data_IF_359770911832
#
_entry.id   IF_359770911832
#
_cell.length_a   1.000
_cell.length_b   1.000
_cell.length_c   1.000
_cell.angle_alpha   90.00
_cell.angle_beta   90.00
_cell.angle_gamma   90.00
#
_symmetry.space_group_name_H-M   'P 1'
#
loop_
_entity.id
_entity.type
_entity.pdbx_description
1 polymer ?
#
# COMPACT_ATOMS: atom_id res chain seq x y z
N UNK A 1 10.22 1.36 8.25
CA UNK A 1 9.03 2.07 7.93
C UNK A 1 7.84 1.13 7.92
N UNK A 2 6.73 1.60 7.85
CA UNK A 2 5.81 0.95 7.86
C UNK A 2 4.73 1.84 6.58
N UNK A 3 3.85 0.69 5.43
CA UNK A 3 2.97 1.10 4.83
C UNK A 3 2.04 1.02 4.57
N UNK A 4 0.52 1.82 4.75
CA UNK A 4 -0.63 1.02 4.84
C UNK A 4 -1.56 1.29 3.99
N UNK A 5 -2.06 0.57 3.31
CA UNK A 5 -2.58 0.19 2.27
C UNK A 5 -4.33 0.29 2.67
N UNK A 6 -5.31 1.60 2.24
CA UNK A 6 -6.75 1.52 2.63
C UNK A 6 -7.43 1.81 1.68
N UNK A 7 -8.47 1.26 1.52
CA UNK A 7 -9.34 1.01 0.26
C UNK A 7 -11.01 1.67 1.03
N UNK A 8 -10.80 2.54 0.22
CA UNK A 8 -12.47 3.22 0.38
C UNK A 8 -12.92 3.21 -0.98
N UNK A 9 -14.37 3.13 -0.52
CA UNK A 9 -15.49 3.19 -2.02
C UNK A 9 -14.75 3.75 -3.35
N UNK A 10 -14.40 2.52 -4.04
CA UNK A 10 -13.62 2.79 -5.36
C UNK A 10 -12.18 4.27 -5.18
N UNK A 11 -11.84 4.46 -4.16
CA UNK A 11 -10.40 4.97 -3.85
C UNK A 11 -9.00 4.34 -2.76
N UNK A 12 -8.66 5.17 -3.11
CA UNK A 12 -7.48 3.80 -2.53
C UNK A 12 -5.89 4.88 -2.04
N UNK A 13 -5.71 4.84 -0.90
CA UNK A 13 -5.23 5.53 -0.10
C UNK A 13 -4.18 5.14 0.85
N UNK A 14 -2.70 5.41 0.25
CA UNK A 14 -1.21 4.77 0.29
C UNK A 14 -0.86 5.61 1.50
N UNK A 15 -0.48 5.47 2.72
CA UNK A 15 0.02 6.24 3.79
C UNK A 15 1.52 5.93 4.43
N UNK A 16 2.86 6.34 4.21
CA UNK A 16 3.97 6.13 4.52
C UNK A 16 4.03 6.54 6.21
N UNK A 17 4.42 5.58 6.99
CA UNK A 17 4.74 5.97 8.38
C UNK A 17 6.49 5.57 8.78
N UNK A 18 6.00 6.74 9.45
CA UNK A 18 7.62 6.61 10.32
C UNK A 18 7.27 6.71 11.69
N UNK A 19 7.14 5.67 12.61
CA UNK A 19 6.70 5.34 13.74
C UNK A 19 5.42 5.93 13.84
N UNK A 20 4.66 7.00 14.71
CA UNK A 20 3.64 6.76 14.67
C UNK A 20 3.17 8.61 13.79
N UNK A 21 4.24 8.77 13.11
CA UNK A 21 4.10 10.01 11.81
C UNK A 21 4.02 9.41 10.47
N UNK A 22 2.85 10.14 9.78
CA UNK A 22 2.49 9.97 8.61
C UNK A 22 4.25 10.94 7.70
N UNK A 23 4.72 10.51 6.58
CA UNK A 23 5.86 11.03 6.36
C UNK A 23 5.20 11.39 4.80
N UNK A 24 4.52 10.55 3.87
CA UNK A 24 4.16 10.81 2.54
C UNK A 24 2.77 10.11 2.28
N UNK A 25 1.84 10.41 1.76
CA UNK A 25 0.66 9.87 1.21
C UNK A 25 0.68 9.87 -0.20
N UNK A 26 -0.58 9.42 -0.50
CA UNK A 26 -1.03 8.83 -2.27
C UNK A 26 -2.66 8.82 -1.84
N UNK A 27 -3.11 9.64 -2.87
CA UNK A 27 -4.33 8.90 -3.23
C UNK A 27 -4.85 8.68 -4.66
N UNK A 28 -5.59 8.03 -5.16
CA UNK A 28 -5.85 7.69 -6.68
C UNK A 28 -7.23 6.58 -6.42
N UNK A 29 -8.15 7.05 -7.39
CA UNK A 29 -9.32 6.40 -7.73
C UNK A 29 -9.26 5.03 -8.51
N UNK A 30 -9.73 3.56 -7.93
CA UNK A 30 -9.65 2.41 -8.28
C UNK A 30 -10.14 2.32 -9.86
N UNK A 31 -9.43 1.80 -10.57
CA UNK A 31 -10.08 1.43 -11.78
C UNK A 31 -9.58 0.07 -12.09
N UNK A 32 -10.28 -0.28 -13.37
CA UNK A 32 -9.91 -2.09 -13.35
C UNK A 32 -8.63 -2.19 -13.26
N UNK A 33 -7.48 -1.81 -13.34
CA UNK A 33 -6.13 -1.77 -13.51
C UNK A 33 -5.54 -1.87 -11.84
N UNK A 34 -6.23 -1.51 -11.24
CA UNK A 34 -5.88 -1.48 -9.52
C UNK A 34 -4.52 -2.43 -8.85
N UNK A 35 -4.15 -3.55 -9.62
CA UNK A 35 -3.16 -4.42 -9.19
C UNK A 35 -2.02 -4.03 -9.67
N UNK A 36 -1.51 -3.53 -11.01
CA UNK A 36 -0.45 -2.65 -11.71
C UNK A 36 -0.24 -1.41 -11.29
N UNK A 37 -1.90 -0.30 -11.08
CA UNK A 37 -1.52 0.86 -10.72
C UNK A 37 -1.27 0.87 -9.18
N UNK A 38 -1.37 0.25 -7.93
CA UNK A 38 -1.31 -0.05 -6.81
C UNK A 38 0.91 0.02 -6.64
N UNK A 39 1.22 -0.91 -7.78
CA UNK A 39 2.83 -0.98 -7.52
C UNK A 39 3.36 0.38 -7.67
N UNK A 40 2.44 0.57 -8.85
CA UNK A 40 2.86 2.10 -9.30
C UNK A 40 2.91 3.00 -8.22
N UNK A 41 1.81 2.88 -8.05
CA UNK A 41 1.66 4.15 -6.87
C UNK A 41 2.63 4.44 -5.30
N UNK A 42 2.98 3.11 -5.17
CA UNK A 42 3.75 2.37 -4.20
C UNK A 42 4.68 3.04 -4.56
N UNK A 43 5.59 2.38 -5.86
CA UNK A 43 7.01 2.79 -5.95
C UNK A 43 7.03 4.69 -6.20
N UNK A 44 6.20 5.23 -6.89
CA UNK A 44 6.46 6.50 -6.79
C UNK A 44 6.17 7.67 -5.79
N UNK A 45 5.19 6.79 -4.48
CA UNK A 45 5.58 7.60 -3.39
C UNK A 45 6.94 7.02 -2.85
N UNK A 46 7.29 5.68 -2.75
CA UNK A 46 8.66 5.79 -2.19
C UNK A 46 9.80 6.37 -3.03
N UNK A 47 10.12 6.63 -3.77
CA UNK A 47 10.78 7.14 -4.74
C UNK A 47 10.68 8.98 -4.37
N UNK A 48 9.27 9.87 -4.07
CA UNK A 48 9.62 10.69 -3.36
C UNK A 48 9.78 11.31 -2.70
N UNK A 49 9.41 10.24 -1.35
CA UNK A 49 10.63 10.30 -0.26
C UNK A 49 11.61 9.57 0.26
N UNK A 50 12.61 9.09 -1.03
CA UNK A 50 13.66 9.24 -1.20
C UNK A 50 14.13 7.98 -0.38
N UNK A 51 13.07 6.57 -0.68
CA UNK A 51 12.70 5.41 0.11
C UNK A 51 13.21 4.35 -0.67
N UNK A 52 13.51 3.05 -0.41
CA UNK A 52 13.51 1.95 -1.47
C UNK A 52 12.35 0.76 -0.50
N UNK A 53 11.70 -0.44 -1.55
CA UNK A 53 11.32 -0.93 -1.05
C UNK A 53 11.73 -1.72 0.17
N UNK A 54 13.24 -1.96 0.03
CA UNK A 54 13.57 -3.24 1.59
C UNK A 54 13.50 -1.78 2.84
N UNK A 55 13.64 -0.60 2.92
CA UNK A 55 13.15 0.50 4.06
C UNK A 55 11.55 0.45 4.79
N UNK A 56 11.02 -0.87 4.19
CA UNK A 56 9.38 -0.75 4.48
C UNK A 56 9.52 -2.46 5.48
N UNK A 57 9.20 -2.45 6.06
CA UNK A 57 9.40 -3.60 7.32
C UNK A 57 8.06 -3.84 7.69
N UNK A 58 7.03 -3.40 7.20
CA UNK A 58 5.40 -3.83 7.09
C UNK A 58 4.54 -3.33 6.33
N UNK A 59 4.04 -3.97 5.70
CA UNK A 59 2.64 -3.09 4.98
C UNK A 59 1.21 -3.91 5.69
N UNK A 60 0.22 -2.97 6.13
CA UNK A 60 -0.52 -3.26 6.63
C UNK A 60 -1.89 -2.75 5.40
N UNK A 61 -3.01 -3.33 5.63
CA UNK A 61 -4.38 -2.89 4.58
C UNK A 61 -5.81 -2.91 5.66
N UNK A 62 -5.94 -2.24 5.55
CA UNK A 62 -7.41 -1.36 5.76
C UNK A 62 -8.54 -1.49 4.77
N UNK A 63 -9.72 -1.11 5.26
CA UNK A 63 -10.33 -1.44 4.50
C UNK A 63 -11.85 -0.64 5.38
N UNK A 64 -12.87 0.05 4.50
CA UNK A 64 -13.88 0.33 4.68
C UNK A 64 -15.02 0.35 3.99
N UNK A 65 -14.49 -0.73 2.80
CA UNK A 65 -15.90 -1.98 2.24
C UNK A 65 -15.33 -3.29 2.53
N UNK A 66 -16.17 -3.87 2.36
CA UNK A 66 -16.65 -5.37 2.86
C UNK A 66 -14.91 -6.24 2.03
N UNK A 67 -14.31 -6.97 3.26
CA UNK A 67 -13.11 -7.55 2.45
C UNK A 67 -13.49 -8.47 1.41
N UNK A 68 -15.00 -8.74 0.73
CA UNK A 68 -15.39 -9.20 -0.35
C UNK A 68 -14.89 -9.05 -1.75
N UNK A 69 -14.38 -7.66 -1.56
CA UNK A 69 -14.43 -6.74 -2.68
C UNK A 69 -13.11 -7.22 -3.10
N UNK A 70 -12.45 -7.57 -4.48
CA UNK A 70 -11.62 -7.27 -5.52
C UNK A 70 -10.55 -6.83 -5.17
N UNK A 71 -11.08 -5.57 -4.70
CA UNK A 71 -10.20 -4.29 -3.92
C UNK A 71 -9.01 -4.77 -3.06
N UNK A 72 -10.29 -5.31 -2.32
CA UNK A 72 -9.39 -5.52 -0.79
C UNK A 72 -7.89 -6.47 -0.93
N UNK A 73 -8.73 -7.67 -1.82
CA UNK A 73 -8.18 -9.23 -2.25
C UNK A 73 -6.80 -8.81 -2.80
N UNK A 74 -7.05 -8.16 -3.65
CA UNK A 74 -5.69 -7.15 -4.22
C UNK A 74 -4.71 -6.41 -3.27
N UNK A 75 -5.53 -5.82 -2.75
CA UNK A 75 -4.49 -5.19 -1.54
C UNK A 75 -3.46 -5.77 -0.86
N UNK A 76 -4.28 -7.15 -0.33
CA UNK A 76 -3.82 -7.57 0.41
C UNK A 76 -3.10 -8.77 0.20
N UNK A 77 -3.18 -9.22 -1.13
CA UNK A 77 -2.20 -9.95 -1.69
C UNK A 77 -0.70 -9.05 -1.92
N UNK A 78 -0.91 -7.98 -2.36
CA UNK A 78 0.20 -7.12 -2.44
C UNK A 78 0.99 -7.03 -1.09
N UNK A 79 0.57 -6.67 -0.05
CA UNK A 79 0.93 -6.40 1.14
C UNK A 79 1.22 -7.39 1.40
N UNK A 80 0.66 -8.47 1.45
CA UNK A 80 1.28 -10.16 1.86
C UNK A 80 2.56 -10.18 0.99
N UNK A 81 2.97 -10.43 -0.15
CA UNK A 81 4.54 -10.45 -1.31
C UNK A 81 4.96 -9.24 -0.31
N UNK A 82 4.86 -7.91 0.00
CA UNK A 82 6.02 -6.93 0.31
C UNK A 82 6.41 -7.97 1.73
N UNK A 83 5.43 -7.93 2.41
CA UNK A 83 5.75 -8.80 3.88
C UNK A 83 6.65 -9.63 3.90
N UNK A 84 6.25 -10.65 2.83
CA UNK A 84 7.10 -11.88 2.84
C UNK A 84 8.66 -11.44 2.51
N UNK A 85 8.77 -10.68 1.38
CA UNK A 85 9.86 -10.16 0.63
C UNK A 85 10.72 -9.49 2.09
N UNK A 86 10.30 -8.81 3.17
CA UNK A 86 10.47 -7.96 4.16
C UNK A 86 10.61 -8.86 5.27
N UNK A 87 10.38 -9.85 5.53
CA UNK A 87 10.66 -11.08 6.46
C UNK A 87 12.20 -12.53 5.67
N UNK A 88 12.48 -11.61 4.27
CA UNK A 88 13.50 -13.34 3.74
C UNK A 88 14.68 -12.32 3.77
N UNK A 89 15.21 -11.42 4.87
CA UNK A 89 15.94 -10.32 4.49
C UNK A 89 16.46 -9.89 6.30
#
# INVERSE_FOLDING_TARGET
>A
MQLEILVKNQIIVLSLKKGKKIIGQSEFSEKNSLSRDLLIQINKLLQENKLTAKMIKKVSVQTEISKAYTSYRIAEAVAKAFNTFAQAV
#
